data_IF_477931478029
#
_entry.id   IF_477931478029
#
_cell.length_a   1.000
_cell.length_b   1.000
_cell.length_c   1.000
_cell.angle_alpha   90.00
_cell.angle_beta   90.00
_cell.angle_gamma   90.00
#
_symmetry.space_group_name_H-M   'P 1'
#
loop_
_entity.id
_entity.type
_entity.pdbx_description
1 polymer ?
#
# COMPACT_ATOMS: atom_id res chain seq x y z
N UNK A 1 -21.17 33.14 -17.80
CA UNK A 1 -21.31 31.69 -18.02
C UNK A 1 -20.95 31.05 -16.64
N UNK A 2 -21.90 30.94 -15.87
CA UNK A 2 -21.95 30.26 -14.14
C UNK A 2 -21.66 28.89 -14.74
N UNK A 3 -20.89 28.28 -14.19
CA UNK A 3 -20.31 26.73 -14.20
C UNK A 3 -21.09 26.35 -13.18
N UNK A 4 -22.38 26.07 -13.17
CA UNK A 4 -22.92 25.17 -11.69
C UNK A 4 -22.32 24.10 -11.94
N UNK A 5 -21.20 24.31 -10.15
CA UNK A 5 -20.79 22.71 -9.54
C UNK A 5 -22.02 21.77 -9.88
N UNK A 6 -22.14 20.56 -10.26
CA UNK A 6 -22.41 19.58 -10.25
C UNK A 6 -22.09 18.89 -9.00
N UNK A 7 -23.51 18.79 -7.87
CA UNK A 7 -23.23 18.46 -6.45
C UNK A 7 -22.79 16.90 -6.90
N UNK A 8 -21.23 16.27 -6.25
CA UNK A 8 -20.96 15.17 -6.68
C UNK A 8 -21.69 14.65 -5.12
N UNK A 9 -22.49 13.53 -6.01
CA UNK A 9 -22.64 12.54 -4.99
C UNK A 9 -21.64 11.12 -4.22
N UNK A 10 -21.54 11.63 -3.32
CA UNK A 10 -20.54 11.05 -2.16
C UNK A 10 -20.76 9.65 -2.05
N UNK A 11 -22.21 9.16 -2.43
CA UNK A 11 -22.74 8.18 -1.84
C UNK A 11 -22.52 6.99 -3.05
N UNK A 12 -22.08 7.44 -4.19
CA UNK A 12 -21.62 6.92 -5.34
C UNK A 12 -19.83 6.79 -5.72
N UNK A 13 -19.19 6.15 -5.86
CA UNK A 13 -17.60 6.16 -6.19
C UNK A 13 -17.35 6.93 -7.25
N UNK A 14 -16.50 8.10 -7.32
CA UNK A 14 -16.11 8.58 -8.02
C UNK A 14 -15.09 8.05 -8.93
N UNK A 15 -15.08 7.91 -10.05
CA UNK A 15 -14.20 6.85 -11.24
C UNK A 15 -14.09 8.07 -12.25
N UNK A 16 -13.99 9.31 -11.92
CA UNK A 16 -13.26 10.70 -12.97
C UNK A 16 -13.06 11.70 -12.02
N UNK A 17 -11.89 11.91 -11.64
CA UNK A 17 -11.18 12.27 -10.91
C UNK A 17 -11.20 13.88 -11.25
N UNK A 18 -11.34 14.16 -12.49
CA UNK A 18 -11.76 15.56 -13.10
C UNK A 18 -13.09 16.52 -12.76
N UNK A 19 -13.65 15.67 -12.33
CA UNK A 19 -14.99 15.82 -11.22
C UNK A 19 -14.66 16.80 -9.92
N UNK A 20 -13.80 16.37 -9.17
CA UNK A 20 -13.16 17.38 -7.93
C UNK A 20 -12.75 18.27 -8.19
N UNK A 21 -12.57 18.69 -9.10
CA UNK A 21 -10.97 20.19 -9.32
C UNK A 21 -10.20 19.99 -9.03
N UNK A 22 -9.75 20.52 -9.72
CA UNK A 22 -7.95 20.87 -9.35
C UNK A 22 -7.56 21.18 -8.11
N UNK A 23 -8.08 21.98 -7.24
CA UNK A 23 -7.29 21.75 -5.88
C UNK A 23 -7.47 20.72 -4.84
N UNK A 24 -8.78 20.04 -5.07
CA UNK A 24 -9.17 18.53 -4.31
C UNK A 24 -8.62 17.73 -4.70
N UNK A 25 -8.16 17.64 -5.90
CA UNK A 25 -7.28 16.50 -6.77
C UNK A 25 -5.82 16.61 -6.37
N UNK A 26 -5.14 17.79 -6.33
CA UNK A 26 -3.54 18.10 -5.85
C UNK A 26 -4.04 17.61 -3.62
N UNK A 27 -4.44 18.34 -3.25
CA UNK A 27 -4.67 17.97 -1.92
C UNK A 27 -4.99 16.53 -1.74
N UNK A 28 -5.90 15.49 -2.39
CA UNK A 28 -5.87 14.17 -2.24
C UNK A 28 -4.61 13.77 -2.62
N UNK A 29 -4.08 14.02 -3.91
CA UNK A 29 -2.63 13.71 -4.71
C UNK A 29 -1.43 13.52 -2.90
N UNK A 30 -1.70 14.59 -2.83
CA UNK A 30 -0.71 15.19 -1.44
C UNK A 30 -1.17 14.51 -0.58
N UNK A 31 -2.22 14.03 0.01
CA UNK A 31 -2.16 13.25 1.13
C UNK A 31 -2.43 11.67 1.14
N UNK A 32 -2.47 10.95 -0.81
CA UNK A 32 -2.02 10.11 -0.67
C UNK A 32 -0.19 9.62 -0.73
N UNK A 33 0.35 10.27 -1.34
CA UNK A 33 1.78 10.65 -1.03
C UNK A 33 2.13 10.45 0.39
N UNK A 34 1.97 11.33 1.13
CA UNK A 34 1.80 11.38 2.93
C UNK A 34 1.49 9.52 3.56
N UNK A 35 0.51 9.55 3.15
CA UNK A 35 0.16 7.88 3.63
C UNK A 35 0.98 7.00 3.00
N UNK A 36 1.42 6.94 1.72
CA UNK A 36 2.35 5.65 1.00
C UNK A 36 3.64 5.88 1.35
N UNK A 37 4.27 7.25 1.90
CA UNK A 37 5.75 7.20 1.82
C UNK A 37 5.93 6.67 3.12
N UNK A 38 5.29 6.43 4.30
CA UNK A 38 5.68 5.51 5.46
C UNK A 38 6.33 4.62 4.96
N UNK A 39 5.01 3.73 4.27
CA UNK A 39 5.57 2.04 3.88
C UNK A 39 6.34 2.01 2.96
N UNK A 40 6.38 3.03 1.99
CA UNK A 40 7.78 3.06 1.28
C UNK A 40 9.19 3.01 1.36
N UNK A 41 9.49 3.52 2.51
CA UNK A 41 10.31 3.84 3.10
C UNK A 41 10.89 2.81 3.97
N UNK A 42 9.66 2.13 4.99
CA UNK A 42 10.07 1.90 6.13
C UNK A 42 10.59 0.08 5.46
N UNK A 43 9.57 -0.27 5.15
CA UNK A 43 10.18 -1.65 4.00
C UNK A 43 11.26 -1.81 3.84
N UNK A 44 12.31 -0.73 2.80
CA UNK A 44 13.92 -0.93 2.62
C UNK A 44 14.83 -0.95 3.62
N UNK A 45 14.05 -0.13 4.63
CA UNK A 45 15.01 0.08 5.56
C UNK A 45 14.56 -1.29 6.69
N UNK A 46 13.78 -2.10 6.56
CA UNK A 46 13.26 -3.30 7.54
C UNK A 46 14.36 -4.35 6.69
N UNK A 47 14.41 -4.50 5.27
CA UNK A 47 15.11 -5.59 4.81
C UNK A 47 16.60 -5.46 3.75
N UNK A 48 17.28 -4.48 4.42
CA UNK A 48 18.23 -3.80 4.21
C UNK A 48 18.93 -3.16 2.08
N UNK A 49 17.80 -2.89 2.09
CA UNK A 49 17.21 -2.82 0.70
C UNK A 49 18.07 -0.76 0.95
N UNK A 50 18.17 -0.09 -0.34
CA UNK A 50 18.45 1.21 -0.86
C UNK A 50 17.24 1.58 -0.81
N UNK A 51 16.59 2.69 0.15
CA UNK A 51 15.65 3.37 0.12
C UNK A 51 15.66 4.18 -0.72
N UNK A 52 16.87 4.73 -1.83
CA UNK A 52 16.90 5.87 -2.55
C UNK A 52 16.20 4.89 -3.92
N UNK A 53 16.89 3.84 -3.94
CA UNK A 53 16.62 3.07 -5.76
C UNK A 53 14.99 2.61 -5.11
N UNK A 54 14.37 1.93 -4.47
CA UNK A 54 13.05 1.47 -3.66
C UNK A 54 12.38 2.75 -4.19
N UNK A 55 12.42 3.98 -3.56
CA UNK A 55 12.17 5.29 -3.90
C UNK A 55 11.45 5.85 -5.26
N UNK A 56 13.28 5.32 -6.11
CA UNK A 56 13.20 5.22 -7.42
C UNK A 56 12.29 4.31 -8.34
N UNK A 57 12.23 3.24 -8.11
CA UNK A 57 11.86 1.90 -8.52
C UNK A 57 10.32 2.06 -8.55
N UNK A 58 9.63 2.62 -7.05
CA UNK A 58 8.72 2.13 -6.89
C UNK A 58 7.34 3.77 -7.49
N UNK A 59 8.72 5.38 -7.69
CA UNK A 59 8.21 6.06 -8.72
C UNK A 59 7.82 5.60 -10.29
N UNK A 60 8.85 4.90 -11.00
CA UNK A 60 8.92 4.68 -12.19
C UNK A 60 7.93 3.24 -12.63
N UNK A 61 7.69 2.41 -11.52
CA UNK A 61 6.50 1.63 -11.55
C UNK A 61 5.41 1.92 -11.63
N UNK A 62 5.14 3.19 -10.81
CA UNK A 62 3.40 3.68 -10.98
C UNK A 62 3.54 4.27 -12.38
N UNK A 63 4.58 5.08 -12.66
CA UNK A 63 4.20 5.54 -14.30
C UNK A 63 3.82 5.02 -15.02
N UNK A 64 4.89 3.54 -15.15
CA UNK A 64 4.01 2.68 -15.98
C UNK A 64 3.18 1.75 -15.86
N UNK A 65 2.86 1.68 -14.02
CA UNK A 65 1.58 1.13 -14.22
C UNK A 65 0.06 2.00 -14.78
N UNK A 66 0.35 3.68 -14.85
CA UNK A 66 -0.29 4.55 -15.06
C UNK A 66 -0.71 4.09 -16.86
N UNK A 67 0.48 4.14 -17.22
CA UNK A 67 0.89 4.49 -18.59
C UNK A 67 -0.17 3.11 -19.02
N UNK A 68 -0.05 1.82 -18.73
CA UNK A 68 -0.25 0.80 -18.89
C UNK A 68 -1.72 0.55 -18.89
N UNK A 69 -2.53 1.14 -17.52
CA UNK A 69 -3.90 1.46 -17.38
C UNK A 69 -4.48 2.16 -17.97
N UNK A 70 -3.56 3.26 -18.96
CA UNK A 70 -4.54 4.49 -19.49
C UNK A 70 -4.86 5.75 -18.67
N UNK A 71 -4.61 5.64 -17.06
CA UNK A 71 -4.97 6.31 -16.39
C UNK A 71 -6.27 5.88 -15.42
N UNK A 72 -6.78 4.89 -16.45
CA UNK A 72 -7.95 4.34 -15.51
C UNK A 72 -8.06 4.22 -14.20
N UNK A 73 -6.74 3.62 -13.42
CA UNK A 73 -6.66 3.13 -11.90
C UNK A 73 -5.40 3.90 -11.15
N UNK A 74 -6.62 5.33 -10.56
CA UNK A 74 -5.64 5.84 -9.37
C UNK A 74 -4.72 4.98 -8.70
N UNK A 75 -3.74 4.44 -8.89
CA UNK A 75 -2.98 3.47 -7.48
C UNK A 75 -1.72 4.09 -7.40
N UNK A 76 -1.09 4.28 -6.24
CA UNK A 76 0.44 4.04 -6.44
C UNK A 76 1.00 2.56 -5.95
N UNK A 77 2.03 2.28 -6.56
CA UNK A 77 2.96 1.34 -6.53
C UNK A 77 4.12 1.54 -5.66
N UNK A 78 3.68 0.87 -4.35
CA UNK A 78 4.82 0.90 -3.32
C UNK A 78 5.13 -0.71 -2.77
N UNK A 79 6.30 -0.32 -1.95
CA UNK A 79 6.60 -1.50 -0.68
C UNK A 79 5.28 -2.13 -0.47
N UNK A 80 4.94 -3.55 -0.12
CA UNK A 80 4.38 -4.51 0.39
C UNK A 80 4.94 -5.15 1.68
N UNK A 81 4.27 -5.07 2.85
CA UNK A 81 4.75 -5.33 3.85
C UNK A 81 4.60 -7.24 3.83
N UNK A 82 3.51 -7.27 2.90
CA UNK A 82 3.26 -9.21 2.56
C UNK A 82 4.70 -9.98 2.46
N UNK A 83 5.57 -9.00 1.68
CA UNK A 83 7.15 -9.54 1.36
C UNK A 83 8.02 -9.65 2.01
N UNK A 84 7.84 -9.04 3.75
CA UNK A 84 9.01 -8.97 4.57
C UNK A 84 9.30 -10.52 5.01
N UNK A 85 8.29 -11.27 5.05
CA UNK A 85 8.62 -12.74 5.56
C UNK A 85 9.52 -13.70 4.27
N UNK A 86 9.23 -13.14 3.45
CA UNK A 86 9.96 -13.53 2.54
C UNK A 86 11.40 -12.81 2.37
N UNK A 87 11.61 -12.00 2.23
CA UNK A 87 12.84 -11.42 2.85
C UNK A 87 13.50 -11.81 3.80
N UNK A 88 13.29 -11.86 4.74
CA UNK A 88 13.66 -12.47 6.01
C UNK A 88 14.17 -13.83 6.13
N UNK A 89 13.19 -14.55 5.59
CA UNK A 89 13.60 -16.11 4.95
C UNK A 89 14.60 -15.90 4.14
N UNK A 90 14.81 -15.59 2.90
CA UNK A 90 16.10 -15.64 2.01
C UNK A 90 17.49 -15.19 2.37
N UNK A 91 17.31 -13.72 3.19
CA UNK A 91 18.45 -13.72 3.72
C UNK A 91 18.99 -14.11 5.72
N UNK A 92 18.31 -14.83 5.55
CA UNK A 92 18.44 -15.61 6.70
C UNK A 92 18.19 -14.34 8.12
N UNK A 93 16.92 -13.93 8.55
CA UNK A 93 17.42 -12.31 9.26
C UNK A 93 18.19 -11.14 8.97
N UNK A 94 18.86 -10.92 7.60
CA UNK A 94 19.59 -10.12 7.41
C UNK A 94 20.88 -10.80 7.91
N UNK A 95 21.48 -11.75 8.16
CA UNK A 95 22.51 -12.41 8.09
C UNK A 95 23.13 -12.68 6.78
N UNK A 96 22.46 -13.26 5.68
CA UNK A 96 23.31 -13.00 4.34
C UNK A 96 22.38 -11.82 3.81
N UNK A 97 23.23 -10.86 3.55
CA UNK A 97 22.66 -9.54 2.65
C UNK A 97 22.82 -9.69 0.84
N UNK A 98 24.25 -10.75 1.02
CA UNK A 98 24.39 -11.29 -0.17
C UNK A 98 23.36 -12.00 -0.97
N UNK A 99 21.99 -12.60 -0.29
CA UNK A 99 21.32 -13.15 -0.78
C UNK A 99 19.82 -12.03 -1.20
N UNK A 100 19.95 -10.51 -1.34
CA UNK A 100 19.20 -9.78 -1.46
C UNK A 100 19.02 -9.63 -2.63
N UNK A 101 19.70 -9.85 -4.04
CA UNK A 101 19.14 -9.82 -5.16
C UNK A 101 18.05 -10.65 -5.34
N UNK A 102 18.39 -12.20 -4.95
CA UNK A 102 17.56 -13.33 -5.63
C UNK A 102 16.36 -13.40 -4.72
N UNK A 103 16.11 -12.39 -3.46
CA UNK A 103 14.81 -12.35 -3.02
C UNK A 103 14.21 -11.19 -4.08
N UNK A 104 15.10 -10.27 -4.05
CA UNK A 104 14.24 -9.40 -5.47
C UNK A 104 13.96 -9.85 -6.60
N UNK A 105 14.94 -11.21 -7.16
CA UNK A 105 13.92 -11.74 -7.78
C UNK A 105 12.78 -12.43 -7.85
N UNK A 106 12.93 -13.42 -6.82
CA UNK A 106 11.56 -14.34 -6.34
C UNK A 106 10.16 -12.79 -6.41
N UNK A 107 10.53 -11.52 -5.38
CA UNK A 107 9.17 -10.36 -5.99
C UNK A 107 9.16 -10.30 -7.28
N UNK A 108 10.15 -10.63 -8.05
CA UNK A 108 9.84 -10.05 -9.64
C UNK A 108 9.10 -11.18 -10.08
N UNK A 109 9.41 -12.36 -9.62
CA UNK A 109 8.71 -13.88 -10.52
C UNK A 109 7.35 -13.70 -9.93
N UNK A 110 7.56 -13.54 -8.53
CA UNK A 110 5.62 -13.51 -8.35
C UNK A 110 4.63 -12.58 -8.96
N UNK A 111 5.30 -11.45 -9.62
CA UNK A 111 4.39 -10.77 -10.93
C UNK A 111 3.52 -11.90 -11.33
N UNK A 112 4.70 -12.29 -12.24
CA UNK A 112 3.97 -13.65 -13.33
C UNK A 112 2.88 -14.13 -12.71
N UNK A 113 2.69 -14.92 -11.24
CA UNK A 113 1.26 -15.08 -10.95
C UNK A 113 0.45 -14.28 -10.45
N UNK A 114 0.53 -12.66 -10.78
CA UNK A 114 -0.15 -11.84 -11.13
C UNK A 114 -0.76 -12.12 -12.47
N UNK A 115 -0.21 -12.17 -13.60
CA UNK A 115 -0.49 -12.07 -14.63
C UNK A 115 -1.35 -13.77 -14.88
N UNK A 116 -0.97 -14.73 -14.39
CA UNK A 116 -2.10 -15.96 -14.48
C UNK A 116 -3.16 -15.87 -14.12
N UNK A 117 -3.12 -15.17 -12.69
CA UNK A 117 -4.67 -14.81 -11.97
C UNK A 117 -5.40 -13.76 -13.13
N UNK A 118 -4.62 -12.83 -13.34
CA UNK A 118 -5.38 -11.92 -14.43
C UNK A 118 -6.35 -12.87 -15.47
N UNK A 119 -5.46 -13.94 -15.82
CA UNK A 119 -5.43 -14.52 -17.35
C UNK A 119 -6.49 -15.62 -16.89
N UNK A 120 -6.78 -16.00 -15.72
CA UNK A 120 -7.93 -17.31 -15.08
C UNK A 120 -8.94 -16.14 -14.66
N UNK A 121 -9.06 -14.53 -14.29
CA UNK A 121 -10.01 -14.17 -13.92
C UNK A 121 -10.85 -13.51 -15.11
N UNK A 122 -9.82 -13.51 -16.25
CA UNK A 122 -10.25 -13.18 -17.75
C UNK A 122 -11.13 -14.56 -18.28
N UNK A 123 -10.74 -15.70 -18.14
CA UNK A 123 -11.23 -16.92 -18.90
C UNK A 123 -12.61 -17.17 -17.90
N UNK A 124 -12.47 -17.14 -16.33
CA UNK A 124 -13.60 -17.56 -15.36
C UNK A 124 -14.44 -16.84 -15.34
N UNK A 125 -14.45 -15.33 -14.78
CA UNK A 125 -14.81 -14.00 -14.56
C UNK A 125 -14.69 -13.88 -12.82
N UNK A 126 -14.98 -12.79 -13.07
CA UNK A 126 -14.46 -12.44 -11.27
C UNK A 126 -15.13 -12.65 -10.25
N UNK A 127 -16.81 -13.36 -10.45
CA UNK A 127 -17.80 -13.67 -9.53
C UNK A 127 -17.15 -15.14 -8.85
N UNK A 128 -16.95 -16.15 -10.11
CA UNK A 128 -16.00 -17.25 -9.84
C UNK A 128 -14.87 -17.21 -9.02
N UNK A 129 -13.80 -16.39 -9.01
CA UNK A 129 -12.79 -16.29 -9.08
C UNK A 129 -12.88 -15.77 -7.51
N UNK A 130 -13.55 -14.95 -6.81
CA UNK A 130 -14.17 -14.11 -5.70
C UNK A 130 -14.11 -15.44 -4.96
N UNK A 131 -15.06 -16.63 -4.99
CA UNK A 131 -15.28 -17.80 -4.03
C UNK A 131 -14.03 -18.07 -3.72
N UNK A 132 -13.08 -18.08 -4.39
CA UNK A 132 -11.70 -18.37 -3.74
C UNK A 132 -11.03 -17.70 -3.11
N UNK A 133 -11.12 -16.64 -2.79
CA UNK A 133 -10.84 -15.75 -1.75
C UNK A 133 -11.68 -15.28 -0.53
N UNK A 134 -12.48 -16.22 -0.43
CA UNK A 134 -13.84 -15.65 0.78
C UNK A 134 -13.16 -15.12 2.04
N UNK A 135 -14.18 -13.63 2.62
CA UNK A 135 -13.40 -13.10 3.91
C UNK A 135 -12.84 -13.90 4.77
N UNK A 136 -13.31 -15.41 5.28
CA UNK A 136 -12.69 -16.64 6.28
C UNK A 136 -11.48 -16.18 6.01
N UNK A 137 -11.10 -16.80 4.30
CA UNK A 137 -9.34 -17.09 4.45
C UNK A 137 -8.68 -15.61 4.13
N UNK A 138 -8.94 -14.83 3.59
CA UNK A 138 -8.49 -13.01 3.38
C UNK A 138 -8.11 -12.55 4.73
N UNK A 139 -9.40 -12.63 6.02
CA UNK A 139 -9.06 -12.02 6.95
C UNK A 139 -8.05 -12.86 8.16
N UNK A 140 -7.35 -14.03 8.19
CA UNK A 140 -7.04 -14.77 8.82
C UNK A 140 -5.38 -14.14 8.09
N UNK A 141 -5.28 -14.23 7.27
CA UNK A 141 -4.28 -13.62 6.38
C UNK A 141 -3.59 -12.33 6.64
N UNK A 142 -4.58 -11.59 6.66
CA UNK A 142 -4.37 -9.51 6.92
C UNK A 142 -3.84 -10.07 9.09
N UNK A 143 -4.67 -10.66 9.68
CA UNK A 143 -4.17 -10.75 11.04
C UNK A 143 -2.62 -11.35 10.90
N UNK A 144 -2.27 -12.48 10.67
CA UNK A 144 -1.22 -13.22 10.52
C UNK A 144 -0.10 -12.13 9.81
N UNK A 145 -0.13 -10.94 8.78
CA UNK A 145 0.78 -10.28 8.58
C UNK A 145 1.01 -8.98 9.45
N UNK A 146 -0.33 -8.78 10.10
CA UNK A 146 -0.15 -7.74 11.59
C UNK A 146 0.56 -8.59 12.28
N UNK A 147 0.36 -9.75 12.75
CA UNK A 147 1.17 -10.23 13.92
C UNK A 147 2.61 -10.57 13.66
N UNK A 148 3.15 -10.87 12.57
CA UNK A 148 4.01 -10.46 12.24
C UNK A 148 5.56 -9.93 11.76
N UNK A 149 4.53 -8.66 11.87
CA UNK A 149 4.86 -7.02 12.02
C UNK A 149 5.23 -6.47 13.74
N UNK A 150 4.17 -7.41 14.02
CA UNK A 150 4.11 -6.90 15.72
C UNK A 150 5.58 -6.87 16.30
N UNK A 151 6.50 -7.58 16.45
CA UNK A 151 7.76 -7.75 17.06
C UNK A 151 8.38 -5.98 16.55
N UNK A 152 8.51 -5.88 15.19
CA UNK A 152 9.35 -4.89 14.79
C UNK A 152 8.84 -3.26 15.07
N UNK A 153 7.34 -3.61 15.41
CA UNK A 153 6.73 -2.02 15.73
C UNK A 153 7.13 -2.14 17.45
N UNK A 154 6.64 -2.60 18.17
CA UNK A 154 7.36 -2.95 19.56
C UNK A 154 8.73 -2.48 19.83
N UNK A 155 9.85 -3.36 18.82
CA UNK A 155 11.18 -2.63 18.75
C UNK A 155 11.34 -1.56 18.21
N UNK A 156 10.78 -0.89 17.75
CA UNK A 156 10.64 0.52 17.39
C UNK A 156 10.09 1.30 18.76
N UNK A 157 9.34 1.08 19.16
CA UNK A 157 8.38 1.97 20.46
C UNK A 157 9.07 2.07 21.57
N UNK A 158 10.38 0.97 21.49
CA UNK A 158 11.59 1.04 22.39
C UNK A 158 12.48 2.41 22.84
N UNK A 159 12.12 2.31 21.33
CA UNK A 159 13.57 3.75 21.00
C UNK A 159 13.12 5.00 22.01
N UNK A 160 11.29 4.93 21.78
CA UNK A 160 10.92 6.21 22.78
C UNK A 160 9.60 6.19 22.61
N UNK A 161 8.81 5.59 24.10
CA UNK A 161 7.86 4.81 24.60
C UNK A 161 6.75 5.92 24.47
N UNK A 162 6.97 7.61 24.99
CA UNK A 162 6.70 8.69 24.99
C UNK A 162 6.28 9.05 23.38
N UNK A 163 6.74 8.94 22.50
CA UNK A 163 6.72 9.21 21.05
C UNK A 163 5.82 8.08 20.43
N UNK A 164 5.92 6.83 20.85
CA UNK A 164 5.24 5.74 20.88
C UNK A 164 3.40 5.52 21.24
N UNK A 165 3.20 6.50 21.92
CA UNK A 165 2.05 6.93 22.76
C UNK A 165 1.45 7.65 22.25
N UNK A 166 2.08 9.32 22.11
CA UNK A 166 1.16 9.86 21.54
C UNK A 166 1.45 9.78 20.21
N UNK A 167 1.72 9.29 19.30
CA UNK A 167 1.37 8.70 17.65
C UNK A 167 -0.08 7.50 17.90
N UNK A 168 0.03 6.47 18.55
CA UNK A 168 -1.22 5.57 19.04
C UNK A 168 -2.26 6.50 19.52
N UNK A 169 -1.70 7.62 20.38
CA UNK A 169 -3.34 8.41 20.76
C UNK A 169 -3.68 9.17 19.57
N UNK A 170 -2.72 9.73 18.67
CA UNK A 170 -3.43 10.19 17.32
C UNK A 170 -3.98 9.62 16.21
N UNK A 171 -3.49 8.40 16.08
CA UNK A 171 -4.38 7.80 15.31
C UNK A 171 -5.59 6.90 16.29
N UNK A 172 -5.50 6.85 17.29
CA UNK A 172 -6.88 6.69 17.72
C UNK A 172 -8.17 7.75 18.04
N UNK A 173 -7.82 8.84 17.94
CA UNK A 173 -8.50 10.56 18.48
C UNK A 173 -9.14 10.32 17.01
N UNK A 174 -8.35 10.42 15.80
CA UNK A 174 -8.11 10.74 14.28
C UNK A 174 -9.55 9.95 13.92
N UNK A 175 -9.21 8.31 14.22
CA UNK A 175 -10.14 7.28 14.08
C UNK A 175 -11.74 7.53 14.53
N UNK A 176 -11.75 7.86 15.64
CA UNK A 176 -12.79 8.26 16.55
C UNK A 176 -13.60 9.31 16.40
N UNK A 177 -13.20 10.79 16.27
CA UNK A 177 -13.09 11.51 16.30
C UNK A 177 -13.25 12.24 14.85
N UNK A 178 -12.00 11.91 14.62
CA UNK A 178 -12.05 12.37 13.04
C UNK A 178 -13.11 12.64 12.21
N UNK A 179 -13.18 13.32 11.06
CA UNK A 179 -14.58 13.52 10.11
C UNK A 179 -13.28 13.97 8.50
N UNK A 180 -14.14 13.25 7.62
CA UNK A 180 -13.46 13.55 6.42
C UNK A 180 -12.25 13.02 5.80
N UNK A 181 -11.14 13.80 5.63
CA UNK A 181 -10.15 13.70 5.59
C UNK A 181 -9.15 12.94 6.47
N UNK A 182 -9.85 13.60 8.03
CA UNK A 182 -8.50 13.54 9.02
C UNK A 182 -9.09 12.36 10.01
N UNK A 183 -9.84 11.85 9.15
CA UNK A 183 -10.05 10.11 9.59
C UNK A 183 -9.30 9.53 8.67
N UNK A 184 -9.34 9.62 7.87
CA UNK A 184 -8.20 8.75 6.71
C UNK A 184 -6.85 8.71 6.93
N UNK A 185 -6.10 9.98 6.86
CA UNK A 185 -5.11 10.16 7.53
C UNK A 185 -4.94 11.04 8.90
N UNK A 186 -4.75 9.98 10.31
CA UNK A 186 -4.55 10.61 11.18
C UNK A 186 -3.35 10.97 11.38
#
# INVERSE_FOLDING_TARGET
ISFMAEKIDYSKGIYDAKQLGTPKLLILGAQHMFAMFGATVLVPLLTGLSVSTTLLCAGLGTLLFHFLCKGKVPAFLGSSFAYLGGFTIVTNGGANPENLPYACAAVALSGLVYVLFSGLITAFGIRKMMKFFPPVVTGPIIIAIGLILAPSAISNCQSNWLLAFVALATVIVCNIWGKGMVKILP
#
